data_IF_802952356735
#
_entry.id   IF_802952356735
#
_cell.length_a   1.000
_cell.length_b   1.000
_cell.length_c   1.000
_cell.angle_alpha   90.00
_cell.angle_beta   90.00
_cell.angle_gamma   90.00
#
_symmetry.space_group_name_H-M   'P 1'
#
loop_
_entity.id
_entity.type
_entity.pdbx_description
1 polymer ?
#
# COMPACT_ATOMS: atom_id res chain seq x y z
N UNK A 1 0.87 7.68 -22.07
CA UNK A 1 2.26 8.43 -21.14
C UNK A 1 1.83 7.50 -19.84
N UNK A 2 3.60 7.05 -19.50
CA UNK A 2 3.44 6.43 -17.92
C UNK A 2 3.72 7.53 -16.68
N UNK A 3 2.82 8.57 -16.31
CA UNK A 3 3.55 9.64 -15.46
C UNK A 3 4.30 8.95 -14.05
N UNK A 4 5.86 8.79 -14.32
CA UNK A 4 6.44 8.46 -13.62
C UNK A 4 6.86 9.57 -12.32
N UNK A 5 6.98 9.12 -11.51
CA UNK A 5 7.16 10.22 -9.85
C UNK A 5 8.51 10.83 -10.22
N UNK A 6 8.83 12.51 -10.45
CA UNK A 6 10.03 12.45 -10.15
C UNK A 6 10.81 12.10 -9.13
N UNK A 7 12.28 12.13 -9.46
CA UNK A 7 13.07 11.30 -8.26
C UNK A 7 13.53 12.70 -7.02
N UNK A 8 13.65 13.84 -7.60
CA UNK A 8 14.17 14.66 -6.80
C UNK A 8 13.21 15.68 -6.70
N UNK A 9 13.20 16.74 -5.77
CA UNK A 9 12.48 18.27 -5.86
C UNK A 9 13.13 18.95 -6.67
N UNK A 10 12.75 19.88 -7.28
CA UNK A 10 13.72 21.16 -8.24
C UNK A 10 12.70 22.38 -8.16
N UNK A 11 13.14 23.46 -8.77
CA UNK A 11 12.27 24.77 -9.01
C UNK A 11 11.16 24.95 -9.47
N UNK A 12 10.64 23.65 -9.77
CA UNK A 12 9.17 23.54 -10.34
C UNK A 12 8.50 22.08 -9.97
N UNK A 13 9.19 21.24 -9.03
CA UNK A 13 8.67 20.47 -8.59
C UNK A 13 8.97 20.02 -7.01
N UNK A 14 7.77 20.04 -6.30
CA UNK A 14 7.82 20.10 -5.13
C UNK A 14 7.10 18.40 -4.27
N UNK A 15 7.36 18.10 -3.10
CA UNK A 15 6.78 17.20 -2.02
C UNK A 15 6.25 17.48 -1.64
N UNK A 16 5.17 17.41 -0.75
CA UNK A 16 4.55 17.59 0.43
C UNK A 16 3.98 16.53 0.94
N UNK A 17 3.78 16.35 2.33
CA UNK A 17 3.31 15.22 3.10
C UNK A 17 1.56 14.58 2.95
N UNK A 18 1.25 16.38 2.48
CA UNK A 18 -0.19 16.25 3.21
C UNK A 18 -0.93 18.40 2.35
N UNK A 19 -1.67 18.16 1.90
CA UNK A 19 -2.25 19.39 1.89
C UNK A 19 -2.94 20.53 2.99
N UNK A 20 -1.55 21.17 3.17
CA UNK A 20 -1.48 22.49 4.52
C UNK A 20 -1.32 23.43 3.81
N UNK A 21 -0.85 24.47 4.97
CA UNK A 21 -0.36 25.78 4.76
C UNK A 21 0.95 25.79 3.69
N UNK A 22 1.72 24.81 3.63
CA UNK A 22 2.72 24.63 2.90
C UNK A 22 2.24 24.81 1.15
N UNK A 23 1.05 23.79 1.12
CA UNK A 23 1.17 23.78 -0.17
C UNK A 23 0.52 24.88 -0.73
N UNK A 24 -0.44 25.81 -0.06
CA UNK A 24 -0.29 27.55 -0.64
C UNK A 24 0.66 27.70 -0.46
N UNK A 25 1.96 28.12 0.54
CA UNK A 25 2.93 28.88 -0.24
C UNK A 25 3.55 28.62 -1.08
N UNK A 26 3.60 26.99 -1.53
CA UNK A 26 4.08 26.62 -3.06
C UNK A 26 3.61 27.19 -4.33
N UNK A 27 2.24 27.11 -4.24
CA UNK A 27 1.54 27.23 -4.92
C UNK A 27 1.48 28.88 -5.20
N UNK A 28 1.73 29.72 -4.06
CA UNK A 28 2.10 31.31 -4.31
C UNK A 28 3.47 31.52 -4.86
N UNK A 29 4.80 30.61 -4.63
CA UNK A 29 5.95 30.32 -4.84
C UNK A 29 6.13 29.90 -6.70
N UNK A 30 5.63 29.73 -6.95
CA UNK A 30 5.52 28.69 -8.27
C UNK A 30 4.59 29.25 -9.50
N UNK A 31 3.59 30.18 -8.89
CA UNK A 31 2.94 31.07 -9.92
C UNK A 31 3.54 32.55 -9.48
N UNK A 32 4.64 33.00 -8.99
CA UNK A 32 5.20 34.03 -9.20
C UNK A 32 6.77 33.86 -9.76
N UNK A 33 6.97 32.69 -10.43
CA UNK A 33 8.25 31.94 -11.41
C UNK A 33 7.53 31.40 -12.26
N UNK A 34 8.39 29.88 -12.94
CA UNK A 34 7.47 29.66 -14.12
C UNK A 34 6.49 28.05 -14.22
N UNK A 35 5.69 28.45 -12.46
CA UNK A 35 5.00 27.30 -12.86
C UNK A 35 5.94 26.28 -12.08
N UNK A 36 4.96 24.98 -11.66
CA UNK A 36 5.44 23.81 -10.95
C UNK A 36 4.09 22.79 -10.96
N UNK A 37 5.01 21.77 -10.53
CA UNK A 37 4.00 20.36 -9.60
C UNK A 37 4.39 20.10 -8.47
N UNK A 38 3.04 19.95 -7.43
CA UNK A 38 2.86 19.61 -6.16
C UNK A 38 2.26 18.28 -6.42
N UNK A 39 3.44 17.36 -5.62
CA UNK A 39 2.86 16.07 -5.36
C UNK A 39 2.70 15.91 -4.32
N UNK A 40 1.65 15.45 -3.78
CA UNK A 40 1.07 15.33 -1.96
C UNK A 40 0.62 14.21 -1.55
N UNK A 41 1.19 13.65 -0.45
CA UNK A 41 0.93 12.74 0.20
C UNK A 41 2.77 11.88 -0.16
N UNK A 42 3.43 12.59 -0.55
CA UNK A 42 4.85 12.11 -0.07
C UNK A 42 5.54 12.40 0.41
N UNK A 43 6.41 11.71 0.88
CA UNK A 43 7.27 11.47 1.83
C UNK A 43 8.45 10.58 1.39
N UNK A 44 9.67 11.12 1.78
CA UNK A 44 10.80 10.37 1.74
C UNK A 44 10.80 9.01 1.43
N UNK A 45 10.32 7.96 2.32
CA UNK A 45 10.42 6.88 2.39
C UNK A 45 8.88 6.09 1.74
N UNK A 46 7.79 6.73 2.02
CA UNK A 46 6.65 6.53 1.62
C UNK A 46 5.87 7.65 0.74
N UNK A 47 4.66 6.73 0.45
CA UNK A 47 3.70 7.97 -0.72
C UNK A 47 2.33 7.09 -0.41
N UNK A 48 1.62 8.02 0.64
CA UNK A 48 -0.10 7.68 1.22
C UNK A 48 -0.70 8.93 0.00
N UNK A 49 -1.54 7.34 0.05
CA UNK A 49 -3.04 7.64 -1.16
C UNK A 49 -3.96 7.77 -0.10
N UNK A 50 -5.39 9.04 0.46
CA UNK A 50 -6.41 8.27 1.09
C UNK A 50 -7.78 8.92 -0.20
N UNK A 51 -8.39 8.13 -0.18
CA UNK A 51 -10.00 8.46 -0.61
C UNK A 51 -10.84 8.40 0.49
N UNK A 52 -11.75 9.69 0.92
CA UNK A 52 -13.20 9.15 1.68
C UNK A 52 -13.77 8.34 1.55
N UNK A 53 -14.25 7.66 2.36
CA UNK A 53 -15.39 6.41 2.21
C UNK A 53 -14.77 5.38 2.39
N UNK A 54 -15.46 4.17 3.47
CA UNK A 54 -14.33 2.99 3.58
C UNK A 54 -14.68 1.93 2.46
N UNK A 55 -13.98 0.75 2.49
CA UNK A 55 -14.75 -0.46 1.22
C UNK A 55 -16.09 -0.42 0.80
N UNK A 56 -16.80 -0.84 -0.05
CA UNK A 56 -18.20 -0.91 -0.55
C UNK A 56 -18.22 -2.23 -0.30
N UNK A 57 -20.04 -1.78 -0.29
CA UNK A 57 -20.33 -3.21 -0.23
C UNK A 57 -20.18 -4.43 1.12
N UNK A 58 -19.93 -5.96 0.57
CA UNK A 58 -19.09 -6.65 1.33
C UNK A 58 -17.65 -7.04 0.99
N UNK A 59 -17.24 -6.19 -0.10
CA UNK A 59 -15.45 -5.66 0.15
C UNK A 59 -14.88 -5.77 1.32
N UNK A 60 -13.89 -6.74 1.67
CA UNK A 60 -12.91 -6.54 2.77
C UNK A 60 -11.21 -6.46 2.29
N UNK A 61 -10.46 -6.16 3.43
CA UNK A 61 -9.22 -5.67 3.23
C UNK A 61 -8.48 -7.13 2.92
N UNK A 62 -9.39 -8.49 3.54
CA UNK A 62 -8.65 -9.78 3.11
C UNK A 62 -8.67 -10.56 2.15
N UNK A 63 -10.01 -9.60 1.20
CA UNK A 63 -10.76 -10.11 -0.18
C UNK A 63 -9.55 -8.99 -1.38
N UNK A 64 -9.53 -8.12 -0.67
CA UNK A 64 -8.33 -7.93 -1.62
C UNK A 64 -7.20 -7.98 -1.59
N UNK A 65 -6.49 -8.53 -0.60
CA UNK A 65 -5.37 -9.41 -0.62
C UNK A 65 -5.30 -10.60 -1.16
N UNK A 66 -6.22 -11.11 -0.64
CA UNK A 66 -6.51 -12.60 -1.29
C UNK A 66 -6.62 -12.73 -2.98
N UNK A 67 -7.40 -11.25 -3.67
CA UNK A 67 -7.27 -11.33 -5.01
C UNK A 67 -8.66 -11.93 -5.37
N UNK A 68 -9.61 -12.16 -4.20
CA UNK A 68 -10.69 -13.33 -4.47
C UNK A 68 -11.94 -12.17 -3.84
N UNK A 69 -12.10 -11.23 -4.69
CA UNK A 69 -13.23 -10.14 -4.54
C UNK A 69 -13.97 -10.28 -6.29
N UNK A 70 -14.73 -9.49 -6.08
CA UNK A 70 -15.27 -9.22 -7.64
C UNK A 70 -16.11 -7.56 -7.31
N UNK A 71 -15.81 -6.89 -8.66
CA UNK A 71 -15.84 -5.45 -8.73
C UNK A 71 -16.98 -5.28 -8.44
N UNK A 72 -17.15 -4.51 -7.36
CA UNK A 72 -18.33 -3.64 -7.20
C UNK A 72 -18.29 -1.74 -7.23
N UNK A 73 -19.53 -1.30 -7.58
CA UNK A 73 -18.65 0.29 -8.30
C UNK A 73 -20.13 1.20 -7.12
N UNK A 74 -19.88 1.81 -6.17
CA UNK A 74 -20.37 2.98 -5.64
C UNK A 74 -21.39 3.51 -6.25
N UNK A 75 -20.76 4.17 -8.01
CA UNK A 75 -21.55 5.23 -8.68
C UNK A 75 -21.24 4.30 -10.40
N UNK A 76 -22.26 3.38 -10.99
CA UNK A 76 -21.75 3.20 -11.86
C UNK A 76 -22.32 4.00 -13.25
N UNK A 77 -22.66 5.48 -13.12
CA UNK A 77 -22.74 6.27 -14.26
C UNK A 77 -21.16 7.22 -14.49
N UNK A 78 -20.94 7.52 -13.10
CA UNK A 78 -19.19 8.26 -13.18
C UNK A 78 -18.35 7.42 -13.37
N UNK A 79 -18.30 5.99 -13.03
CA UNK A 79 -17.36 5.29 -13.39
C UNK A 79 -17.92 4.73 -15.21
N UNK A 80 -18.61 5.70 -15.72
CA UNK A 80 -18.56 5.22 -17.38
C UNK A 80 -18.74 6.04 -18.09
N UNK A 81 -18.71 7.43 -17.83
CA UNK A 81 -18.06 8.38 -18.19
C UNK A 81 -16.58 8.48 -18.10
N UNK A 82 -15.72 8.67 -17.26
CA UNK A 82 -14.29 8.50 -17.12
C UNK A 82 -14.23 6.90 -18.16
N UNK A 83 -14.59 6.34 -18.38
CA UNK A 83 -13.99 4.95 -19.18
C UNK A 83 -14.61 5.43 -20.65
N UNK A 84 -15.34 5.90 -21.07
CA UNK A 84 -16.11 6.41 -22.14
C UNK A 84 -14.93 7.33 -22.81
N UNK A 85 -14.80 8.34 -21.84
CA UNK A 85 -13.55 9.40 -21.93
C UNK A 85 -11.99 8.66 -22.05
N UNK A 86 -11.99 7.61 -22.38
CA UNK A 86 -10.43 7.11 -22.04
C UNK A 86 -9.87 7.66 -21.07
N UNK A 87 -10.09 8.10 -19.67
CA UNK A 87 -9.69 8.49 -18.86
C UNK A 87 -9.43 7.28 -17.90
N UNK A 88 -9.64 6.32 -18.32
CA UNK A 88 -9.88 5.08 -17.33
C UNK A 88 -10.18 3.62 -18.24
N UNK A 89 -9.20 2.56 -17.92
CA UNK A 89 -9.27 1.26 -18.29
C UNK A 89 -10.42 0.98 -17.90
N UNK A 90 -11.19 -0.29 -17.91
CA UNK A 90 -12.49 -1.41 -16.95
C UNK A 90 -12.00 -1.11 -15.97
N UNK A 91 -13.15 -0.85 -15.51
CA UNK A 91 -13.23 -0.93 -13.99
C UNK A 91 -13.41 -2.29 -12.96
N UNK A 92 -12.71 -2.36 -11.79
CA UNK A 92 -12.81 -3.21 -11.07
C UNK A 92 -11.36 -4.41 -10.98
N UNK A 93 -10.39 -3.65 -11.76
CA UNK A 93 -8.78 -4.57 -12.03
C UNK A 93 -7.98 -3.71 -11.04
N UNK A 94 -8.36 -2.67 -10.18
CA UNK A 94 -7.50 -1.12 -10.24
C UNK A 94 -6.73 -2.05 -9.08
N UNK A 95 -7.06 -3.02 -7.89
CA UNK A 95 -6.27 -3.63 -6.79
C UNK A 95 -4.89 -4.95 -7.60
N UNK A 96 -5.71 -5.35 -8.86
CA UNK A 96 -4.50 -6.07 -9.44
C UNK A 96 -4.05 -5.97 -10.33
N UNK A 97 -3.96 -4.40 -10.51
CA UNK A 97 -2.90 -3.56 -11.14
C UNK A 97 -1.75 -3.06 -10.88
N UNK A 98 -2.36 -2.61 -9.21
CA UNK A 98 -1.24 -2.14 -8.70
C UNK A 98 -0.07 -3.36 -8.02
N UNK A 99 -0.56 -4.46 -8.03
CA UNK A 99 0.05 -5.65 -8.07
C UNK A 99 1.21 -5.80 -9.41
N UNK A 100 0.34 -5.78 -10.22
CA UNK A 100 1.39 -6.08 -11.83
C UNK A 100 2.31 -4.51 -12.37
N UNK A 101 1.53 -3.68 -12.09
CA UNK A 101 2.75 -2.30 -11.99
C UNK A 101 4.01 -2.26 -11.15
N UNK A 102 3.58 -3.08 -9.91
CA UNK A 102 5.02 -3.11 -8.58
C UNK A 102 5.66 -4.34 -9.34
N UNK A 103 5.41 -5.12 -10.05
CA UNK A 103 6.79 -6.26 -10.22
C UNK A 103 7.52 -5.68 -10.60
N UNK A 104 7.96 -4.51 -11.74
CA UNK A 104 9.06 -3.97 -12.17
C UNK A 104 9.58 -2.83 -10.55
N UNK A 105 8.85 -2.85 -9.92
CA UNK A 105 9.94 -1.86 -8.66
C UNK A 105 9.55 -2.97 -7.38
N UNK A 106 10.55 -4.18 -7.48
CA UNK A 106 10.67 -5.02 -6.39
C UNK A 106 11.04 -4.58 -4.39
N UNK A 107 11.53 -3.59 -4.26
CA UNK A 107 12.05 -2.59 -3.47
C UNK A 107 11.02 -2.01 -3.11
N UNK A 108 9.52 -1.51 -3.54
CA UNK A 108 8.22 -1.16 -2.99
C UNK A 108 6.93 -2.28 -2.67
N UNK A 109 7.17 -2.17 -1.40
CA UNK A 109 5.62 -2.81 -1.03
C UNK A 109 4.23 -1.83 -0.82
N UNK A 110 3.56 -2.38 -0.35
CA UNK A 110 2.00 -1.74 -0.18
C UNK A 110 1.13 -2.23 1.09
N UNK A 111 0.40 -1.21 1.82
CA UNK A 111 -0.71 -1.71 2.89
C UNK A 111 -1.60 -0.82 2.55
N UNK A 112 -3.01 -1.48 2.62
CA UNK A 112 -4.19 -1.16 2.91
C UNK A 112 -4.82 -1.22 3.73
N UNK A 113 -5.02 0.35 4.54
CA UNK A 113 -6.01 0.66 5.71
C UNK A 113 -7.29 1.29 5.95
N UNK A 114 -7.99 0.75 6.59
CA UNK A 114 -9.62 1.80 6.93
C UNK A 114 -8.83 2.72 8.09
N UNK A 115 -8.91 4.02 7.98
CA UNK A 115 -8.54 4.51 8.71
C UNK A 115 -9.81 5.72 8.83
N UNK A 116 -10.56 5.83 10.30
CA UNK A 116 -11.47 6.44 10.27
C UNK A 116 -13.01 6.28 9.49
N UNK A 117 -13.29 6.94 8.24
CA UNK A 117 -13.77 7.25 6.97
C UNK A 117 -12.82 7.15 5.95
N UNK A 118 -11.99 6.75 5.64
CA UNK A 118 -11.11 6.46 4.78
C UNK A 118 -10.49 5.47 4.74
N UNK A 119 -10.48 5.05 3.11
CA UNK A 119 -9.67 4.33 2.29
C UNK A 119 -8.14 4.70 1.99
N UNK A 120 -6.86 4.01 3.08
CA UNK A 120 -6.19 4.74 2.28
C UNK A 120 -5.11 3.66 2.08
N UNK A 121 -4.15 3.82 1.17
CA UNK A 121 -3.02 2.85 0.60
C UNK A 121 -1.92 3.71 0.86
N UNK A 122 -0.69 2.76 1.26
CA UNK A 122 0.61 3.42 1.54
C UNK A 122 1.29 2.38 0.89
N UNK A 123 2.08 3.41 0.23
CA UNK A 123 3.52 2.68 -0.77
C UNK A 123 4.76 2.86 0.01
N UNK A 124 5.58 2.03 0.53
CA UNK A 124 6.70 2.11 0.85
C UNK A 124 8.09 1.70 0.64
N UNK A 125 9.26 2.11 0.21
CA UNK A 125 10.23 2.13 -0.53
C UNK A 125 10.95 1.89 0.60
N UNK A 126 10.97 0.40 0.47
CA UNK A 126 12.63 -0.87 1.27
C UNK A 126 14.12 -0.29 0.73
N UNK A 127 13.88 0.65 1.92
CA UNK A 127 15.92 1.01 1.29
C UNK A 127 16.67 0.37 2.53
N UNK A 128 16.53 -0.99 2.30
CA UNK A 128 17.75 -1.88 2.18
C UNK A 128 17.32 -3.45 2.50
N UNK A 129 18.21 -3.98 2.07
CA UNK A 129 18.38 -5.71 2.33
C UNK A 129 17.83 -6.07 3.34
N UNK A 130 17.01 -7.71 3.54
CA UNK A 130 16.78 -8.13 4.58
C UNK A 130 17.35 -9.22 3.95
N UNK A 131 18.36 -9.47 3.12
CA UNK A 131 18.93 -11.03 3.07
C UNK A 131 19.59 -11.71 3.80
N UNK A 132 20.27 -10.99 5.28
CA UNK A 132 20.93 -11.76 5.96
C UNK A 132 20.07 -12.37 7.17
N UNK A 133 19.04 -11.11 7.78
CA UNK A 133 18.06 -11.11 8.84
C UNK A 133 17.05 -12.30 8.70
N UNK A 134 15.98 -12.32 7.38
CA UNK A 134 14.81 -13.12 7.03
C UNK A 134 15.65 -14.43 7.42
N UNK A 135 17.31 -15.06 6.14
CA UNK A 135 17.51 -16.47 6.58
C UNK A 135 18.04 -16.94 7.62
N UNK A 136 18.71 -16.05 8.63
CA UNK A 136 19.33 -16.64 9.55
C UNK A 136 18.03 -16.76 11.02
N UNK A 137 17.32 -15.54 11.09
CA UNK A 137 16.18 -15.61 11.85
C UNK A 137 15.16 -17.14 11.33
N UNK A 138 14.44 -17.25 10.13
CA UNK A 138 13.70 -18.09 9.88
C UNK A 138 14.77 -19.92 10.17
N UNK A 139 16.06 -20.01 9.71
CA UNK A 139 16.43 -21.02 10.05
C UNK A 139 16.77 -21.49 11.51
N UNK A 140 17.05 -20.63 12.58
CA UNK A 140 16.81 -20.78 13.97
C UNK A 140 16.30 -20.91 15.01
N UNK A 141 15.07 -20.15 14.01
CA UNK A 141 13.85 -20.04 15.24
C UNK A 141 12.94 -21.15 14.90
N UNK A 142 12.56 -21.61 13.90
CA UNK A 142 11.95 -22.53 13.27
C UNK A 142 12.41 -23.94 13.63
N UNK A 143 13.88 -23.94 13.42
CA UNK A 143 14.43 -25.12 14.30
C UNK A 143 13.97 -25.75 15.60
N UNK A 144 14.77 -24.68 16.23
CA UNK A 144 14.46 -25.13 18.10
C UNK A 144 13.45 -24.71 18.28
N UNK A 145 12.58 -23.43 18.20
CA UNK A 145 11.62 -23.34 18.83
C UNK A 145 9.72 -24.87 18.27
N UNK A 146 9.70 -24.59 16.82
CA UNK A 146 8.99 -26.16 16.90
C UNK A 146 9.64 -27.52 17.31
N UNK A 147 10.75 -27.34 17.92
CA UNK A 147 11.20 -29.02 17.80
C UNK A 147 10.54 -29.21 19.10
N UNK A 148 11.34 -28.14 20.00
CA UNK A 148 10.36 -27.71 21.52
C UNK A 148 9.27 -27.73 21.53
N UNK A 149 8.56 -27.12 20.90
CA UNK A 149 7.15 -26.99 21.38
C UNK A 149 6.13 -28.24 20.86
N UNK A 150 6.93 -29.26 19.37
CA UNK A 150 5.92 -30.47 19.16
C UNK A 150 6.61 -31.32 20.09
N UNK A 151 7.61 -31.67 20.79
CA UNK A 151 7.74 -32.46 21.95
C UNK A 151 6.86 -32.35 23.24
N UNK A 152 6.47 -30.92 23.85
CA UNK A 152 5.94 -30.78 24.96
C UNK A 152 4.17 -31.18 24.19
N UNK A 153 4.08 -30.77 23.10
CA UNK A 153 3.05 -30.59 22.44
C UNK A 153 2.50 -32.16 22.40
N UNK A 154 3.53 -33.73 22.23
CA UNK A 154 3.38 -34.61 22.19
C UNK A 154 3.80 -35.86 23.76
N UNK A 155 4.14 -34.75 24.36
CA UNK A 155 3.90 -35.20 25.77
C UNK A 155 2.57 -35.20 26.48
N UNK A 156 2.36 -33.54 26.08
CA UNK A 156 0.84 -33.62 26.83
C UNK A 156 -0.14 -34.49 25.98
N UNK A 157 -0.41 -34.55 24.95
CA UNK A 157 -0.94 -35.34 24.30
C UNK A 157 -0.77 -36.73 24.59
N UNK A 158 -0.24 -37.61 24.91
CA UNK A 158 0.56 -39.12 25.59
C UNK A 158 -0.05 -38.53 27.25
N UNK A 159 0.14 -37.86 27.80
CA UNK A 159 -0.26 -37.75 29.42
C UNK A 159 -1.48 -36.82 29.80
N UNK A 160 -2.85 -36.95 29.33
CA UNK A 160 -3.28 -35.89 29.36
C UNK A 160 -3.88 -35.04 30.98
N UNK A 161 -3.35 -36.49 31.71
CA UNK A 161 -4.17 -35.94 33.06
C UNK A 161 -2.72 -34.82 33.68
N UNK A 162 -1.45 -34.83 32.75
CA UNK A 162 -0.43 -33.80 33.84
C UNK A 162 -1.09 -31.99 33.32
N UNK A 163 -1.36 -31.65 34.62
CA UNK A 163 -1.43 -30.43 34.09
C UNK A 163 -0.31 -29.63 34.29
N UNK A 164 0.17 -28.78 33.78
CA UNK A 164 1.36 -28.06 34.04
C UNK A 164 2.07 -26.83 34.81
#
# INVERSE_FOLDING_TARGET
MSAILPINENQTIEFKTSFQKEVINTIVAFSNTKGGKIYIGVNDDKIVISSPGKLYDDMTLDKIQSKNYQSSLRNKLVAEAFYLTAKTEKYGTGFIRIDNELKDFPNVTYEFKEIANALQITFFKNTKNNEGVNGGVNGSVNGGVNGGVNEVYNYIKNNPDTKA
#
